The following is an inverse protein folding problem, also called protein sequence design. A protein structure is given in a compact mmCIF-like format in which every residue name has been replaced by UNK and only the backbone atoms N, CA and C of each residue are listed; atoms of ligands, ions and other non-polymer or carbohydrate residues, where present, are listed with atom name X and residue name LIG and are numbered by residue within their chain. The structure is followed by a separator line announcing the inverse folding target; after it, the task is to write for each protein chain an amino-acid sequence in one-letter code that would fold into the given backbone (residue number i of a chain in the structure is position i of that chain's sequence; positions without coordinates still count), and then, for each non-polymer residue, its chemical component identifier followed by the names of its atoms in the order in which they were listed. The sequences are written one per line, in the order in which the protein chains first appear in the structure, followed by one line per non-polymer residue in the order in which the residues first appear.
data_IF_454770142293
#
_entry.id   IF_454770142293
#
_cell.length_a   1.000
_cell.length_b   1.000
_cell.length_c   1.000
_cell.angle_alpha   90.00
_cell.angle_beta   90.00
_cell.angle_gamma   90.00
#
_symmetry.space_group_name_H-M   'P 1'
#
loop_
_entity.id
_entity.type
_entity.pdbx_description
1 polymer ?
#
# COMPACT_ATOMS: atom_id res chain seq x y z
N UNK A 1 13.79 11.02 8.03
CA UNK A 1 12.60 11.95 7.72
C UNK A 1 11.51 11.05 8.90
N UNK A 2 10.16 11.53 9.32
CA UNK A 2 9.42 10.84 9.94
C UNK A 2 8.27 10.51 9.01
N UNK A 3 7.96 9.32 8.38
CA UNK A 3 6.93 8.98 7.78
C UNK A 3 5.64 9.68 7.75
N UNK A 4 4.54 10.03 6.95
CA UNK A 4 3.32 10.36 7.00
C UNK A 4 2.58 9.68 7.50
N UNK A 5 2.81 8.55 7.31
CA UNK A 5 2.18 7.57 8.17
C UNK A 5 2.30 7.12 9.70
N UNK A 6 3.93 7.13 9.89
CA UNK A 6 4.14 7.10 11.31
C UNK A 6 3.55 8.25 12.04
N UNK A 7 2.96 9.65 11.30
CA UNK A 7 2.73 10.92 11.93
C UNK A 7 1.14 10.65 11.90
N UNK A 8 0.46 9.90 11.23
CA UNK A 8 -0.77 9.93 11.43
C UNK A 8 -1.23 8.52 12.81
N UNK A 9 -0.39 7.77 12.72
CA UNK A 9 -0.73 6.91 13.77
C UNK A 9 -0.23 7.18 14.65
N UNK A 10 0.83 7.86 15.17
CA UNK A 10 1.23 8.20 16.71
C UNK A 10 0.38 9.43 17.02
N UNK A 11 -0.76 10.00 16.10
CA UNK A 11 -2.01 10.95 15.91
C UNK A 11 -3.10 10.02 17.29
N UNK A 12 -2.92 8.51 16.90
CA UNK A 12 -4.10 8.26 17.25
C UNK A 12 -3.85 7.05 18.39
N UNK A 13 -2.46 6.50 18.02
CA UNK A 13 -2.03 5.62 19.32
C UNK A 13 -1.69 6.49 20.49
N UNK A 14 -1.83 5.77 22.00
CA UNK A 14 -1.83 5.76 22.99
C UNK A 14 -1.30 4.62 23.89
N UNK A 15 0.32 4.71 24.68
CA UNK A 15 0.82 3.64 25.25
C UNK A 15 0.75 2.27 24.02
N UNK A 16 1.56 3.05 22.43
CA UNK A 16 1.82 1.47 21.46
C UNK A 16 0.46 1.02 21.03
N UNK A 17 -1.37 1.30 21.69
CA UNK A 17 -2.12 0.59 21.57
C UNK A 17 -3.31 1.69 21.31
N UNK A 18 -3.91 1.11 20.00
CA UNK A 18 -5.10 1.64 19.14
C UNK A 18 -6.32 1.73 20.24
N UNK A 19 -6.50 2.89 20.80
CA UNK A 19 -8.01 3.02 21.25
C UNK A 19 -9.00 3.80 20.16
N UNK A 20 -9.71 2.56 19.39
CA UNK A 20 -10.70 3.00 18.51
C UNK A 20 -11.81 3.73 19.16
N UNK A 21 -11.88 3.45 20.64
CA UNK A 21 -13.14 3.70 21.22
C UNK A 21 -12.85 5.53 21.55
N UNK A 22 -11.63 5.81 21.63
CA UNK A 22 -11.08 7.50 21.69
C UNK A 22 -10.98 8.56 20.81
N UNK A 23 -10.86 7.77 19.47
CA UNK A 23 -10.87 8.48 18.55
C UNK A 23 -12.49 9.33 17.84
N UNK A 24 -11.17 10.92 17.44
CA UNK A 24 -12.76 11.43 17.07
C UNK A 24 -13.13 11.08 15.40
N UNK A 25 -14.21 11.09 14.74
CA UNK A 25 -14.16 10.58 13.58
C UNK A 25 -14.25 12.27 12.92
N UNK A 26 -14.29 12.96 13.31
CA UNK A 26 -14.46 14.75 12.77
C UNK A 26 -12.85 14.88 12.92
N UNK A 27 -12.03 15.00 13.41
CA UNK A 27 -10.60 14.68 13.51
C UNK A 27 -10.29 13.74 12.32
N UNK A 28 -10.57 12.82 12.71
CA UNK A 28 -10.22 11.28 11.34
C UNK A 28 -10.19 12.06 9.59
N UNK A 29 -11.40 12.62 9.83
CA UNK A 29 -12.05 13.26 8.55
C UNK A 29 -11.46 14.75 8.08
N UNK A 30 -10.91 15.65 8.79
CA UNK A 30 -9.98 16.83 9.06
C UNK A 30 -8.39 16.15 7.81
N UNK A 31 -8.24 15.00 9.09
CA UNK A 31 -6.41 14.27 8.60
C UNK A 31 -7.20 14.14 7.10
N UNK A 32 -7.92 13.08 7.15
CA UNK A 32 -8.06 12.76 5.21
C UNK A 32 -8.12 13.77 4.71
N UNK A 33 -8.87 14.74 5.01
CA UNK A 33 -9.27 15.68 3.55
C UNK A 33 -7.85 16.62 3.58
N UNK A 34 -6.84 16.29 4.74
CA UNK A 34 -5.65 17.59 4.47
C UNK A 34 -4.36 16.36 3.65
N UNK A 35 -4.42 15.21 4.12
CA UNK A 35 -3.96 14.34 3.00
C UNK A 35 -3.96 14.19 1.66
N UNK A 36 -6.01 14.27 1.57
CA UNK A 36 -6.17 14.24 0.17
C UNK A 36 -5.56 15.84 -0.68
N UNK A 37 -5.39 16.68 -0.08
CA UNK A 37 -4.83 18.02 -0.17
C UNK A 37 -3.20 17.96 -0.54
N UNK A 38 -2.42 17.10 -0.23
CA UNK A 38 -1.42 17.00 0.10
C UNK A 38 -0.66 15.63 -1.30
N UNK A 39 -1.93 15.15 -1.49
CA UNK A 39 -1.72 13.98 -2.41
C UNK A 39 -2.02 14.33 -4.05
N UNK A 40 -3.02 15.38 -3.77
CA UNK A 40 -3.42 16.60 -4.99
C UNK A 40 -1.87 17.35 -5.12
N UNK A 41 -1.56 17.52 -4.41
CA UNK A 41 -0.45 18.57 -4.60
C UNK A 41 0.91 17.86 -5.38
N UNK A 42 1.00 16.60 -4.60
CA UNK A 42 1.88 15.62 -5.13
C UNK A 42 2.15 15.13 -6.43
N UNK A 43 1.20 15.10 -7.04
CA UNK A 43 0.52 14.47 -7.93
C UNK A 43 0.74 15.98 -9.32
N UNK A 44 0.50 17.14 -9.21
CA UNK A 44 0.08 17.86 -9.95
C UNK A 44 2.09 18.54 -10.20
N UNK A 45 2.56 18.13 -8.93
CA UNK A 45 4.08 18.46 -8.92
C UNK A 45 5.02 17.88 -10.12
N UNK A 46 4.20 16.03 -9.83
CA UNK A 46 5.06 15.30 -10.51
C UNK A 46 4.19 15.20 -12.53
N UNK A 47 3.28 15.97 -12.08
CA UNK A 47 2.99 16.01 -13.38
C UNK A 47 3.75 17.11 -14.08
N UNK A 48 4.11 18.29 -13.47
CA UNK A 48 4.57 19.63 -14.25
C UNK A 48 5.75 18.99 -14.26
N UNK A 49 6.58 17.95 -13.48
CA UNK A 49 8.01 17.71 -14.06
C UNK A 49 7.83 16.92 -14.81
N UNK A 50 6.86 15.97 -15.38
CA UNK A 50 7.14 15.01 -16.58
C UNK A 50 6.64 15.63 -17.82
N UNK A 51 6.23 17.00 -17.69
CA UNK A 51 6.10 18.24 -18.75
C UNK A 51 7.35 18.68 -19.30
N UNK A 52 7.95 19.02 -17.82
CA UNK A 52 9.15 19.60 -18.26
C UNK A 52 10.13 18.64 -19.15
N UNK A 53 10.43 17.51 -18.40
CA UNK A 53 11.29 16.28 -18.82
C UNK A 53 10.69 16.12 -20.50
N UNK A 54 9.19 16.06 -20.98
CA UNK A 54 9.08 16.02 -22.06
C UNK A 54 9.48 16.97 -23.34
N UNK A 55 9.56 18.26 -22.64
CA UNK A 55 10.35 19.46 -23.18
C UNK A 55 11.48 19.28 -23.41
N UNK A 56 11.87 19.32 -22.58
CA UNK A 56 13.94 18.85 -22.60
C UNK A 56 13.80 17.89 -23.74
N UNK A 57 13.58 16.75 -23.50
CA UNK A 57 13.68 15.45 -24.06
C UNK A 57 13.63 16.06 -25.44
N UNK A 58 12.65 16.32 -25.72
CA UNK A 58 12.30 17.19 -27.22
C UNK A 58 12.97 17.70 -28.06
N UNK A 59 13.88 19.12 -27.05
CA UNK A 59 14.78 19.94 -27.34
C UNK A 59 15.91 19.34 -27.43
N UNK A 60 16.25 18.21 -26.80
CA UNK A 60 18.03 17.29 -27.27
C UNK A 60 17.51 16.20 -28.73
N UNK A 61 16.72 16.60 -28.86
CA UNK A 61 15.91 15.60 -30.05
C UNK A 61 16.48 16.51 -31.37
N UNK A 62 16.07 17.59 -31.13
CA UNK A 62 16.40 18.71 -32.20
C UNK A 62 17.36 19.37 -32.54
N UNK A 63 18.68 19.47 -31.34
CA UNK A 63 19.51 20.17 -31.21
C UNK A 63 20.49 19.07 -31.75
N UNK A 64 21.68 19.45 -32.37
CA UNK A 64 23.03 19.28 -32.73
C UNK A 64 24.36 19.37 -32.27
N UNK A 65 24.45 20.29 -31.59
CA UNK A 65 25.32 21.02 -30.58
C UNK A 65 25.48 19.97 -29.40
N UNK A 66 26.92 19.16 -29.66
CA UNK A 66 26.99 18.60 -28.34
C UNK A 66 26.65 18.90 -27.07
N UNK A 67 27.39 20.01 -26.86
CA UNK A 67 27.67 20.46 -25.28
C UNK A 67 26.08 20.84 -24.93
N UNK A 68 25.47 20.69 -25.83
CA UNK A 68 23.73 21.54 -25.17
C UNK A 68 23.04 19.91 -25.11
N UNK A 69 23.73 18.71 -25.61
CA UNK A 69 23.09 17.49 -25.46
C UNK A 69 23.28 17.28 -24.31
N UNK A 70 24.64 17.38 -23.96
CA UNK A 70 25.56 17.10 -22.58
C UNK A 70 24.48 17.96 -21.35
N UNK A 71 24.16 19.01 -21.85
CA UNK A 71 23.74 20.00 -20.47
C UNK A 71 22.32 19.22 -20.64
N UNK A 72 21.33 19.68 -21.60
CA UNK A 72 19.92 18.83 -21.18
C UNK A 72 19.87 17.30 -20.96
N UNK A 73 20.86 16.42 -21.14
CA UNK A 73 20.97 15.45 -20.54
C UNK A 73 20.96 14.98 -19.32
N UNK A 74 21.57 16.02 -18.53
CA UNK A 74 22.01 15.97 -16.81
C UNK A 74 20.74 16.63 -16.80
N UNK A 75 20.17 17.71 -16.69
CA UNK A 75 18.99 18.18 -16.60
C UNK A 75 18.01 17.42 -16.29
N UNK A 76 17.21 15.76 -17.68
CA UNK A 76 16.78 15.55 -17.75
C UNK A 76 16.95 14.33 -16.59
N UNK A 77 18.32 13.85 -16.31
CA UNK A 77 18.17 12.80 -15.11
C UNK A 77 18.06 13.60 -13.74
N UNK A 78 18.22 15.14 -13.56
CA UNK A 78 18.01 15.51 -12.39
C UNK A 78 16.50 15.58 -12.31
N UNK A 79 15.54 15.91 -13.33
CA UNK A 79 14.05 15.65 -13.70
C UNK A 79 13.54 14.49 -13.08
N UNK A 80 13.71 13.42 -13.21
CA UNK A 80 13.93 11.89 -12.91
C UNK A 80 14.08 11.52 -11.87
N UNK A 81 15.25 11.86 -11.09
CA UNK A 81 15.59 11.59 -10.16
C UNK A 81 14.34 12.50 -8.79
N UNK A 82 13.87 13.88 -9.45
CA UNK A 82 13.33 14.70 -8.85
C UNK A 82 11.61 13.91 -8.79
N UNK A 83 11.35 13.54 -9.82
CA UNK A 83 9.86 12.67 -10.40
C UNK A 83 10.25 11.30 -9.39
N UNK A 84 10.89 10.81 -9.20
CA UNK A 84 11.32 9.51 -8.38
C UNK A 84 10.74 9.46 -6.71
N UNK A 85 10.92 11.09 -6.44
CA UNK A 85 11.16 11.31 -4.88
C UNK A 85 9.14 11.99 -4.85
N UNK A 86 8.89 12.26 -5.92
CA UNK A 86 7.40 12.36 -5.81
C UNK A 86 6.87 11.53 -6.17
N UNK A 87 7.27 10.72 -6.42
CA UNK A 87 6.39 9.43 -6.67
C UNK A 87 6.19 8.23 -5.30
N UNK A 88 7.27 8.60 -4.97
CA UNK A 88 7.23 7.86 -3.54
C UNK A 88 6.89 8.62 -2.17
N UNK A 89 6.73 10.04 -2.25
CA UNK A 89 5.83 10.25 -1.73
C UNK A 89 4.49 10.37 -2.00
N UNK A 90 3.80 10.36 -2.94
CA UNK A 90 2.64 9.90 -3.70
C UNK A 90 2.23 8.56 -3.08
N UNK A 91 3.03 7.52 -3.04
CA UNK A 91 2.67 6.16 -2.30
C UNK A 91 2.53 6.17 -0.75
N UNK A 92 3.54 7.11 -0.24
CA UNK A 92 3.47 7.34 1.49
C UNK A 92 2.18 7.93 2.21
N UNK A 93 1.51 9.13 0.82
CA UNK A 93 0.76 9.45 1.01
C UNK A 93 -0.95 8.41 0.88
N UNK A 94 -0.42 7.79 -0.26
CA UNK A 94 -1.45 6.88 -0.53
C UNK A 94 -1.97 6.05 0.53
N UNK A 95 -1.32 5.11 0.96
CA UNK A 95 -0.86 4.46 2.14
C UNK A 95 -1.19 4.84 3.51
N UNK A 96 -0.82 6.37 3.90
CA UNK A 96 -1.83 7.25 5.12
C UNK A 96 -3.32 6.95 4.76
N UNK A 97 -3.50 7.54 3.49
CA UNK A 97 -4.98 7.79 3.59
C UNK A 97 -6.00 6.25 3.25
N UNK A 98 -5.59 5.21 3.20
CA UNK A 98 -5.79 4.01 2.72
C UNK A 98 -6.14 3.72 4.48
N UNK A 99 -5.21 3.86 5.26
CA UNK A 99 -5.00 3.60 6.74
C UNK A 99 -6.81 4.67 7.53
N UNK A 100 -6.30 5.59 7.16
CA UNK A 100 -7.16 6.86 7.74
C UNK A 100 -8.75 6.06 7.29
N UNK A 101 -8.81 6.21 6.18
CA UNK A 101 -9.98 5.36 5.10
C UNK A 101 -10.53 4.22 5.93
N UNK A 102 -9.63 2.98 6.66
CA UNK A 102 -9.82 2.36 7.24
C UNK A 102 -10.15 2.51 9.14
N UNK A 103 -9.45 3.61 9.21
CA UNK A 103 -10.11 3.70 11.02
C UNK A 103 -11.54 4.70 10.76
N UNK A 104 -11.59 5.62 9.96
CA UNK A 104 -13.01 6.33 9.78
C UNK A 104 -14.16 5.37 9.73
N UNK A 105 -14.18 3.63 9.01
CA UNK A 105 -15.03 2.73 8.49
C UNK A 105 -15.42 2.51 9.48
N UNK A 106 -14.39 1.87 10.57
CA UNK A 106 -14.39 0.72 11.61
C UNK A 106 -14.85 1.81 12.81
N UNK A 107 -14.87 3.34 12.78
CA UNK A 107 -15.41 4.06 13.83
C UNK A 107 -16.87 4.25 13.51
N UNK A 108 -17.33 4.61 11.95
CA UNK A 108 -18.41 4.82 12.11
C UNK A 108 -19.42 2.95 12.09
N UNK A 109 -18.88 1.91 11.77
CA UNK A 109 -19.57 0.92 12.12
C UNK A 109 -20.01 0.75 13.65
N UNK A 110 -18.68 1.27 14.71
CA UNK A 110 -18.58 0.88 15.74
C UNK A 110 -19.96 2.36 16.59
N UNK A 111 -19.97 3.05 16.01
CA UNK A 111 -21.28 4.07 15.95
C UNK A 111 -22.40 3.35 15.53
N UNK A 112 -22.72 2.71 14.77
CA UNK A 112 -23.86 2.35 13.72
C UNK A 112 -24.32 1.34 14.75
N UNK A 113 -23.85 -0.38 15.03
CA UNK A 113 -24.00 -1.03 15.46
C UNK A 113 -23.83 -1.80 16.85
N UNK A 114 -23.23 -0.45 17.79
CA UNK A 114 -22.52 -0.67 19.38
C UNK A 114 -22.06 -2.15 19.37
N UNK A 115 -21.36 -2.53 18.38
CA UNK A 115 -20.76 -3.92 18.30
C UNK A 115 -19.13 -3.64 18.44
N UNK A 116 -19.06 -4.42 19.19
CA UNK A 116 -17.39 -4.26 19.92
C UNK A 116 -16.78 -5.52 19.58
N UNK A 117 -17.10 -6.57 18.82
CA UNK A 117 -16.78 -7.90 18.49
C UNK A 117 -15.37 -7.01 17.07
N UNK A 118 -15.42 -6.20 16.31
CA UNK A 118 -14.72 -5.55 15.10
C UNK A 118 -13.37 -5.10 16.55
N UNK A 119 -14.12 -3.80 17.19
CA UNK A 119 -13.39 -3.24 18.03
C UNK A 119 -12.38 -4.22 18.85
N UNK A 120 -13.01 -4.74 19.92
CA UNK A 120 -11.73 -5.28 20.64
C UNK A 120 -10.92 -6.21 19.48
N UNK A 121 -11.35 -6.83 18.74
CA UNK A 121 -10.27 -7.56 17.66
C UNK A 121 -8.70 -6.50 17.53
N UNK A 122 -9.35 -5.38 16.59
CA UNK A 122 -8.36 -4.57 16.40
C UNK A 122 -7.50 -3.86 17.59
N UNK A 123 -8.36 -3.78 18.59
CA UNK A 123 -7.81 -3.27 19.67
C UNK A 123 -6.42 -4.35 20.63
N UNK A 124 -6.76 -5.67 19.96
CA UNK A 124 -6.08 -6.97 20.14
C UNK A 124 -4.78 -6.80 19.06
N UNK A 125 -4.75 -6.31 18.14
CA UNK A 125 -3.88 -5.95 17.35
C UNK A 125 -2.63 -5.49 17.51
N UNK A 126 -1.35 -5.67 17.30
CA UNK A 126 -0.41 -4.75 17.28
C UNK A 126 -0.74 -3.41 16.48
N UNK A 127 0.01 -2.26 16.45
CA UNK A 127 0.26 -1.03 15.51
C UNK A 127 0.58 -1.71 14.18
N UNK A 128 1.72 -1.92 13.98
CA UNK A 128 2.52 -2.60 12.33
C UNK A 128 1.36 -3.47 12.18
N UNK A 129 0.62 -4.30 12.57
CA UNK A 129 -0.21 -5.48 12.00
C UNK A 129 -1.17 -4.68 11.24
N UNK A 130 -1.74 -3.99 12.51
CA UNK A 130 -3.27 -3.12 12.17
C UNK A 130 -3.27 -2.74 10.35
N UNK A 131 -1.76 -1.84 10.61
CA UNK A 131 -1.24 -0.88 9.17
C UNK A 131 -1.23 -1.33 8.26
N UNK A 132 -0.44 -2.73 8.24
CA UNK A 132 -0.65 -3.18 6.90
C UNK A 132 -1.61 -4.00 6.24
N UNK A 133 -2.21 -4.50 7.30
CA UNK A 133 -3.67 -4.93 7.49
C UNK A 133 -5.15 -4.09 6.52
N UNK A 134 -4.82 -2.84 7.08
CA UNK A 134 -5.26 -1.73 6.56
C UNK A 134 -4.94 -1.34 5.46
N UNK A 135 -4.16 -1.21 4.83
CA UNK A 135 -3.03 -1.61 3.28
C UNK A 135 -3.43 -2.07 2.37
N UNK A 136 -3.67 -3.78 2.94
CA UNK A 136 -4.17 -4.69 2.03
C UNK A 136 -5.40 -4.03 1.28
N UNK A 137 -5.28 -4.29 -0.50
CA UNK A 137 -6.44 -3.94 -1.32
C UNK A 137 -7.91 -4.92 -0.99
N UNK A 138 -7.44 -5.98 -0.57
CA UNK A 138 -8.54 -6.60 -0.33
C UNK A 138 -9.39 -6.18 1.42
N UNK A 139 -8.70 -5.53 2.10
CA UNK A 139 -9.46 -4.88 3.24
C UNK A 139 -9.67 -4.09 2.86
N UNK A 140 -9.44 -2.77 1.94
CA UNK A 140 -9.89 -1.39 1.46
C UNK A 140 -11.57 -2.22 0.89
N UNK A 141 -10.97 -3.08 -0.24
CA UNK A 141 -12.80 -3.93 -1.05
C UNK A 141 -13.80 -4.08 0.23
N UNK A 142 -13.27 -5.16 1.63
CA UNK A 142 -14.27 -5.36 2.23
C UNK A 142 -15.09 -4.12 2.68
N UNK A 143 -13.72 -3.14 3.03
CA UNK A 143 -14.71 -1.99 3.62
C UNK A 143 -15.34 -1.35 3.03
N UNK A 144 -15.21 -1.21 1.68
CA UNK A 144 -15.92 -0.50 0.69
C UNK A 144 -17.14 -1.22 0.54
N UNK A 145 -17.29 -2.63 0.21
CA UNK A 145 -18.57 -3.62 0.04
C UNK A 145 -19.06 -3.83 1.21
N UNK A 146 -18.95 -3.22 2.53
CA UNK A 146 -19.75 -3.21 4.01
C UNK A 146 -19.63 -4.86 4.00
N UNK A 147 -18.67 -5.89 3.58
CA UNK A 147 -18.41 -7.15 4.21
C UNK A 147 -17.99 -7.66 5.39
N UNK A 148 -18.53 -6.97 6.59
CA UNK A 148 -17.69 -6.83 8.21
C UNK A 148 -17.39 -8.15 8.86
N UNK A 149 -18.07 -8.97 8.18
CA UNK A 149 -17.88 -10.41 8.99
C UNK A 149 -16.93 -11.00 8.42
N UNK A 150 -16.69 -10.91 6.51
CA UNK A 150 -15.34 -11.48 6.24
C UNK A 150 -14.47 -10.29 7.04
N UNK A 151 -13.92 -9.06 7.18
CA UNK A 151 -13.04 -8.18 7.38
C UNK A 151 -12.51 -8.66 8.91
N UNK A 152 -14.40 -8.96 10.05
CA UNK A 152 -13.83 -9.33 11.41
C UNK A 152 -13.24 -10.61 10.98
N UNK A 153 -12.97 -11.86 10.55
CA UNK A 153 -12.62 -13.17 10.21
C UNK A 153 -10.79 -12.64 9.65
N UNK A 154 -10.82 -11.35 8.81
CA UNK A 154 -9.40 -11.26 8.60
C UNK A 154 -8.72 -10.69 9.96
N UNK A 155 -9.22 -9.59 11.38
CA UNK A 155 -8.76 -9.03 12.14
C UNK A 155 -8.55 -9.98 13.12
N UNK A 156 -8.82 -11.43 13.20
CA UNK A 156 -8.68 -12.10 13.98
C UNK A 156 -7.87 -13.18 13.15
N UNK A 157 -6.98 -13.23 12.09
CA UNK A 157 -5.68 -13.97 11.72
C UNK A 157 -6.61 -15.65 11.13
N UNK A 158 -8.28 -15.62 11.30
CA UNK A 158 -8.78 -16.53 10.23
C UNK A 158 -8.68 -16.73 9.37
N UNK A 159 -7.90 -16.18 8.65
CA UNK A 159 -7.62 -16.44 6.74
C UNK A 159 -8.15 -17.50 6.24
N UNK A 160 -8.82 -18.00 5.81
CA UNK A 160 -8.86 -18.91 4.57
C UNK A 160 -8.13 -18.88 3.86
N UNK A 161 -7.96 -20.27 3.70
CA UNK A 161 -6.31 -21.10 2.66
C UNK A 161 -7.19 -19.98 0.93
N UNK A 162 -7.57 -19.95 0.57
CA UNK A 162 -8.19 -19.33 -0.46
C UNK A 162 -7.99 -17.47 -0.53
N UNK A 163 -7.96 -16.99 0.12
CA UNK A 163 -8.09 -15.33 0.17
C UNK A 163 -6.55 -15.06 0.62
N UNK A 164 -5.62 -15.66 0.10
CA UNK A 164 -4.47 -15.23 0.38
C UNK A 164 -3.87 -14.04 -1.18
N UNK A 165 -4.23 -13.33 -1.40
CA UNK A 165 -4.13 -12.00 -2.22
C UNK A 165 -2.78 -12.10 -2.83
N UNK A 166 -1.84 -12.46 -2.71
CA UNK A 166 -0.85 -12.73 -2.81
C UNK A 166 -0.10 -13.43 -4.41
N UNK A 167 -0.30 -13.03 -5.14
CA UNK A 167 0.17 -13.93 -6.25
C UNK A 167 1.23 -15.15 -6.25
N UNK A 168 2.10 -15.16 -5.56
CA UNK A 168 3.35 -15.52 -4.90
C UNK A 168 2.84 -16.74 -4.26
N UNK A 169 1.81 -16.41 -3.42
CA UNK A 169 1.50 -17.88 -2.13
C UNK A 169 0.15 -18.46 -3.21
N UNK A 170 -0.37 -18.01 -4.40
CA UNK A 170 -1.42 -18.10 -4.78
C UNK A 170 -0.88 -19.41 -5.66
N UNK A 171 0.79 -18.89 -6.67
CA UNK A 171 1.18 -19.66 -7.18
C UNK A 171 1.70 -20.71 -6.37
N UNK A 172 2.36 -21.17 -5.20
CA UNK A 172 2.68 -21.85 -4.33
C UNK A 172 1.54 -22.81 -4.23
N UNK A 173 0.17 -22.32 -3.87
CA UNK A 173 -0.71 -23.38 -3.53
C UNK A 173 -1.43 -24.14 -4.91
N UNK A 174 -0.91 -23.00 -6.22
CA UNK A 174 -1.74 -23.92 -7.82
C UNK A 174 -0.31 -24.91 -7.74
N UNK A 175 0.60 -24.87 -7.52
CA UNK A 175 1.96 -25.53 -7.60
C UNK A 175 1.91 -26.80 -7.08
N UNK A 176 1.47 -26.41 -5.48
CA UNK A 176 0.91 -27.87 -4.49
C UNK A 176 0.09 -28.33 -5.29
N UNK A 177 -0.86 -28.09 -5.44
CA UNK A 177 -2.64 -28.41 -6.08
C UNK A 177 -2.23 -29.27 -7.22
N UNK A 178 -0.96 -28.73 -8.32
CA UNK A 178 -1.13 -29.50 -9.67
C UNK A 178 0.28 -30.37 -9.00
N UNK A 179 0.82 -30.53 -7.98
CA UNK A 179 1.37 -31.74 -7.96
C UNK A 179 0.78 -32.71 -6.85
N UNK A 180 -0.49 -32.71 -6.29
CA UNK A 180 -0.95 -33.66 -5.48
C UNK A 180 -1.55 -35.13 -5.86
N UNK A 181 -1.11 -34.89 -7.52
CA UNK A 181 -1.59 -36.14 -8.48
C UNK A 181 0.12 -36.87 -8.60
N UNK A 182 1.26 -36.15 -8.20
CA UNK A 182 2.52 -36.29 -8.36
C UNK A 182 3.14 -37.16 -7.03
N UNK A 183 4.08 -38.13 -7.39
CA UNK A 183 4.47 -39.12 -6.44
C UNK A 183 5.61 -37.79 -5.41
N UNK A 184 5.73 -38.27 -4.47
CA UNK A 184 7.02 -36.77 -3.84
C UNK A 184 8.19 -37.20 -4.24
N UNK A 185 8.49 -37.83 -4.67
CA UNK A 185 10.17 -38.16 -5.25
C UNK A 185 10.28 -37.76 -6.52
N UNK A 186 8.95 -36.86 -7.72
CA UNK A 186 9.15 -36.74 -8.88
C UNK A 186 8.93 -35.51 -8.50
N UNK A 187 8.37 -34.48 -7.70
CA UNK A 187 8.41 -33.18 -7.61
C UNK A 187 9.44 -32.30 -7.07
N UNK A 188 10.35 -33.14 -6.56
CA UNK A 188 11.68 -32.96 -6.10
C UNK A 188 12.80 -32.72 -6.65
N UNK A 189 12.54 -34.03 -7.70
CA UNK A 189 13.43 -34.18 -8.72
C UNK A 189 13.49 -32.96 -9.72
N UNK A 190 12.07 -32.63 -10.02
CA UNK A 190 12.18 -31.52 -10.79
C UNK A 190 12.24 -30.60 -10.29
N UNK A 191 12.44 -29.86 -9.26
CA UNK A 191 12.73 -28.86 -8.35
C UNK A 191 14.50 -28.71 -8.53
N UNK A 192 15.02 -29.50 -8.29
CA UNK A 192 16.31 -29.74 -8.56
C UNK A 192 16.46 -29.36 -9.90
N UNK A 193 16.11 -30.16 -10.77
CA UNK A 193 16.39 -29.97 -12.48
C UNK A 193 16.38 -28.85 -12.33
N UNK A 194 15.32 -27.91 -12.18
CA UNK A 194 15.33 -26.34 -12.77
C UNK A 194 16.22 -25.60 -11.76
N UNK A 195 16.83 -25.96 -10.87
CA UNK A 195 17.77 -25.62 -10.52
C UNK A 195 18.92 -25.21 -10.68
N UNK A 196 19.29 -26.20 -11.75
CA UNK A 196 20.43 -26.47 -12.48
C UNK A 196 20.70 -25.64 -14.19
N UNK A 197 19.56 -25.40 -14.24
CA UNK A 197 19.27 -24.55 -15.67
C UNK A 197 19.23 -22.74 -15.40
N UNK A 198 19.13 -22.22 -14.24
CA UNK A 198 19.65 -20.75 -13.58
C UNK A 198 21.12 -20.56 -12.92
N UNK A 199 22.05 -21.42 -13.87
CA UNK A 199 23.52 -21.09 -13.46
C UNK A 199 24.18 -21.64 -14.63
#
# INVERSE_FOLDING_TARGET
MVSVLSKIINKFTKDDEISIEDMDLDELKEERADLRVDLELKRDKHEGLAEDRRAKFKRLQETDEQLLKEELAEEIASIEDEMSIYHNEHAQVMDALRVIDGFIAIKRKQELMEDQGIVQEIEDMDQEELVDTLKQERVQELIQDEQWSELEDVFRGELRPDYSGNKRVNEIIDSAEQAQDQDIDSALNQRDKNRKTLD
#
